data_IF_200511506011
#
_entry.id   IF_200511506011
#
_cell.length_a   1.000
_cell.length_b   1.000
_cell.length_c   1.000
_cell.angle_alpha   90.00
_cell.angle_beta   90.00
_cell.angle_gamma   90.00
#
_symmetry.space_group_name_H-M   'P 1'
#
loop_
_entity.id
_entity.type
_entity.pdbx_description
1 polymer ?
#
# COMPACT_ATOMS: atom_id res chain seq x y z
N UNK A 1 0.59 19.38 -39.42
CA UNK A 1 1.53 18.91 -39.20
C UNK A 1 1.84 19.23 -37.26
N UNK A 2 2.62 17.96 -36.90
CA UNK A 2 2.90 18.09 -35.43
C UNK A 2 4.07 18.32 -34.92
N UNK A 3 3.67 19.27 -34.37
CA UNK A 3 4.80 20.12 -33.64
C UNK A 3 5.52 19.46 -32.30
N UNK A 4 5.02 17.81 -31.94
CA UNK A 4 5.53 17.61 -30.37
C UNK A 4 7.23 17.24 -30.52
N UNK A 5 7.25 16.65 -31.66
CA UNK A 5 8.17 16.24 -32.26
C UNK A 5 10.12 17.35 -32.07
N UNK A 6 9.68 18.13 -32.70
CA UNK A 6 10.76 19.67 -32.26
C UNK A 6 10.54 20.23 -31.54
N UNK A 7 10.22 20.46 -30.33
CA UNK A 7 10.06 20.54 -28.82
C UNK A 7 10.50 19.67 -27.96
N UNK A 8 10.99 18.55 -28.19
CA UNK A 8 10.83 17.87 -27.45
C UNK A 8 12.68 18.26 -26.74
N UNK A 9 12.69 18.19 -25.45
CA UNK A 9 13.97 18.43 -24.70
C UNK A 9 15.19 17.39 -25.21
N UNK A 10 16.25 17.88 -25.64
CA UNK A 10 17.91 17.26 -26.05
C UNK A 10 17.88 16.75 -24.52
N UNK A 11 17.53 16.34 -23.50
CA UNK A 11 17.96 15.56 -22.04
C UNK A 11 17.68 14.27 -22.42
N UNK A 12 18.82 13.73 -21.70
CA UNK A 12 18.80 12.05 -21.90
C UNK A 12 17.69 11.16 -20.70
N UNK A 13 16.73 11.97 -19.72
CA UNK A 13 15.84 12.11 -19.06
C UNK A 13 14.37 12.47 -19.26
N UNK A 14 13.78 11.62 -18.07
CA UNK A 14 11.90 12.25 -17.97
C UNK A 14 11.93 13.28 -17.58
N UNK A 15 11.90 14.72 -18.24
CA UNK A 15 11.68 15.83 -17.37
C UNK A 15 10.26 15.96 -17.40
N UNK A 16 10.46 17.42 -16.29
CA UNK A 16 8.62 17.68 -15.91
C UNK A 16 8.02 18.47 -16.98
N UNK A 17 8.45 18.93 -18.18
CA UNK A 17 7.41 19.22 -19.36
C UNK A 17 7.45 18.15 -20.20
N UNK A 18 7.47 16.95 -20.27
CA UNK A 18 7.12 15.58 -20.88
C UNK A 18 5.75 15.25 -19.83
N UNK A 19 5.18 15.92 -18.72
CA UNK A 19 4.45 15.59 -18.25
C UNK A 19 3.27 16.33 -18.46
N UNK A 20 3.47 17.88 -18.85
CA UNK A 20 2.45 18.92 -18.63
C UNK A 20 1.49 18.94 -19.02
N UNK A 21 0.90 17.93 -20.32
CA UNK A 21 -0.18 17.16 -20.37
C UNK A 21 -0.87 16.33 -19.79
N UNK A 22 -0.20 16.26 -18.44
CA UNK A 22 -0.74 15.33 -17.14
C UNK A 22 -0.40 14.34 -16.45
N UNK A 23 -0.70 13.95 -15.35
CA UNK A 23 0.15 12.85 -14.91
C UNK A 23 0.10 11.35 -15.71
N UNK A 24 0.95 10.58 -15.50
CA UNK A 24 1.13 9.59 -16.03
C UNK A 24 1.53 8.59 -15.75
N UNK A 25 0.96 7.55 -15.66
CA UNK A 25 1.81 6.28 -14.77
C UNK A 25 2.46 5.35 -15.61
N UNK A 26 3.64 4.83 -15.08
CA UNK A 26 4.60 4.10 -15.85
C UNK A 26 5.28 2.82 -14.76
N UNK A 27 5.34 2.01 -15.75
CA UNK A 27 6.06 0.45 -15.30
C UNK A 27 7.67 0.94 -15.48
N UNK A 28 8.35 0.21 -13.69
CA UNK A 28 9.81 0.29 -13.23
C UNK A 28 9.99 -1.24 -13.98
N UNK A 29 10.90 -0.73 -15.26
CA UNK A 29 11.78 -1.70 -15.69
C UNK A 29 13.00 -2.31 -14.87
N UNK A 30 13.41 -1.51 -14.60
CA UNK A 30 15.08 -1.76 -14.30
C UNK A 30 15.18 -0.04 -13.18
N UNK A 31 15.97 -0.50 -12.28
CA UNK A 31 16.70 0.29 -11.13
C UNK A 31 18.46 0.61 -11.56
N UNK A 32 18.71 1.51 -11.61
CA UNK A 32 20.96 1.47 -11.91
C UNK A 32 21.04 3.18 -10.83
N UNK A 33 22.49 2.19 -10.89
CA UNK A 33 23.21 3.35 -10.13
C UNK A 33 23.62 4.85 -11.09
N UNK A 34 23.16 6.03 -10.86
CA UNK A 34 23.79 7.12 -11.87
C UNK A 34 24.77 7.57 -10.68
N UNK A 35 25.44 9.16 -11.40
CA UNK A 35 26.39 9.66 -10.69
C UNK A 35 26.03 10.27 -9.47
N UNK A 36 26.94 10.86 -8.94
CA UNK A 36 27.27 11.71 -7.55
C UNK A 36 25.72 12.44 -7.51
N UNK A 37 25.85 13.42 -8.68
CA UNK A 37 24.61 14.35 -8.62
C UNK A 37 23.12 13.88 -8.61
N UNK A 38 23.46 12.83 -9.59
CA UNK A 38 22.18 12.38 -9.79
C UNK A 38 22.41 10.40 -9.74
N UNK A 39 21.96 9.53 -8.29
CA UNK A 39 22.75 8.74 -8.05
C UNK A 39 21.73 7.42 -8.09
N UNK A 40 20.67 7.86 -9.07
CA UNK A 40 19.35 6.54 -9.09
C UNK A 40 18.63 6.70 -10.59
N UNK A 41 19.16 5.91 -11.51
CA UNK A 41 18.65 5.76 -12.80
C UNK A 41 17.00 4.39 -12.98
N UNK A 42 16.12 5.16 -12.81
CA UNK A 42 15.11 4.48 -12.97
C UNK A 42 14.24 4.24 -14.88
N UNK A 43 14.73 2.75 -15.18
CA UNK A 43 14.03 2.64 -16.70
C UNK A 43 12.14 2.71 -16.17
N UNK A 44 11.52 3.49 -16.97
CA UNK A 44 10.11 2.79 -17.69
C UNK A 44 9.57 2.76 -18.77
N UNK A 45 8.65 1.15 -18.62
CA UNK A 45 8.70 0.82 -19.81
C UNK A 45 7.47 1.67 -20.82
N UNK A 46 6.93 3.08 -20.65
CA UNK A 46 5.85 3.46 -20.92
C UNK A 46 6.77 4.86 -21.88
N UNK A 47 8.12 4.81 -21.63
CA UNK A 47 8.81 6.17 -21.89
C UNK A 47 10.43 5.86 -22.16
N UNK A 48 10.60 6.10 -23.51
CA UNK A 48 12.17 5.43 -23.92
C UNK A 48 13.47 6.21 -22.99
N UNK A 49 12.93 7.08 -22.03
CA UNK A 49 14.81 7.85 -21.34
C UNK A 49 14.07 7.72 -20.01
N UNK A 50 15.37 7.39 -19.25
CA UNK A 50 15.05 7.32 -17.52
C UNK A 50 14.64 8.23 -16.66
N UNK A 51 13.93 7.98 -15.95
CA UNK A 51 13.49 9.13 -14.79
C UNK A 51 14.90 8.87 -13.88
N UNK A 52 14.71 10.05 -13.25
CA UNK A 52 15.83 10.28 -11.95
C UNK A 52 15.48 11.17 -11.23
N UNK A 53 14.82 10.28 -10.26
CA UNK A 53 14.40 11.10 -8.91
C UNK A 53 14.98 11.86 -8.38
N UNK A 54 14.47 12.91 -7.89
CA UNK A 54 15.26 13.85 -6.82
C UNK A 54 15.03 13.44 -5.65
N UNK A 55 15.80 14.10 -4.82
CA UNK A 55 16.32 13.18 -3.44
C UNK A 55 14.71 13.16 -2.58
N UNK A 56 13.85 14.51 -2.74
CA UNK A 56 12.84 14.20 -1.80
C UNK A 56 11.65 12.91 -2.63
N UNK A 57 11.38 12.66 -3.97
CA UNK A 57 11.08 11.67 -4.68
C UNK A 57 11.58 9.95 -4.12
N UNK A 58 12.98 9.88 -4.08
CA UNK A 58 13.88 9.17 -3.38
C UNK A 58 13.39 8.56 -2.03
N UNK A 59 13.05 9.77 -0.91
CA UNK A 59 12.76 9.23 -0.08
C UNK A 59 11.13 8.82 0.40
N UNK A 60 10.61 9.41 -0.55
CA UNK A 60 8.90 8.25 -1.04
C UNK A 60 9.41 6.89 -1.24
N UNK A 61 10.45 6.83 -2.70
CA UNK A 61 9.99 5.40 -3.00
C UNK A 61 10.52 4.49 -1.82
N UNK A 62 11.56 5.01 -0.94
CA UNK A 62 12.34 4.65 -0.02
C UNK A 62 11.13 4.03 1.36
N UNK A 63 10.23 5.02 1.63
CA UNK A 63 9.00 4.88 2.41
C UNK A 63 8.25 4.12 1.91
N UNK A 64 7.82 3.92 0.89
CA UNK A 64 6.93 3.25 0.09
C UNK A 64 7.47 1.61 0.21
N UNK A 65 8.38 1.57 -0.46
CA UNK A 65 8.90 -0.02 -1.02
C UNK A 65 10.55 -0.32 0.33
N UNK A 66 10.67 0.27 0.95
CA UNK A 66 12.08 0.35 1.74
C UNK A 66 13.11 0.15 0.15
N UNK A 67 14.66 0.10 1.43
CA UNK A 67 15.62 1.15 0.46
C UNK A 67 16.07 0.09 -0.30
N UNK A 68 15.77 -1.60 -0.61
CA UNK A 68 16.02 -2.21 -1.99
C UNK A 68 15.34 -1.75 -3.14
N UNK A 69 15.98 -1.18 -3.84
CA UNK A 69 15.79 -0.54 -4.95
C UNK A 69 15.48 -1.59 -6.39
N UNK A 70 15.75 -3.46 -5.97
CA UNK A 70 15.81 -4.35 -6.74
C UNK A 70 14.20 -4.66 -6.86
N UNK A 71 13.70 -4.69 -5.98
CA UNK A 71 12.23 -4.77 -5.24
C UNK A 71 11.35 -4.16 -6.45
N UNK A 72 11.91 -2.23 -6.97
CA UNK A 72 10.93 -1.54 -7.60
C UNK A 72 10.67 -2.26 -8.86
N UNK A 73 11.33 -3.08 -9.45
CA UNK A 73 11.27 -3.86 -10.67
C UNK A 73 9.59 -4.58 -10.97
N UNK A 74 8.72 -3.98 -12.06
CA UNK A 74 7.56 -4.24 -12.09
C UNK A 74 6.22 -3.71 -11.45
N UNK A 75 6.89 -2.25 -10.32
CA UNK A 75 6.40 -1.75 -9.65
C UNK A 75 6.02 -0.68 -10.40
N UNK A 76 4.64 -0.25 -10.47
CA UNK A 76 4.10 1.30 -11.21
C UNK A 76 4.05 2.35 -10.08
N UNK A 77 4.36 3.46 -11.10
CA UNK A 77 4.20 4.61 -10.25
C UNK A 77 3.65 5.76 -11.31
N UNK A 78 2.68 6.60 -10.58
CA UNK A 78 1.71 7.72 -11.51
C UNK A 78 3.16 9.21 -11.21
N UNK A 79 3.46 9.50 -12.32
CA UNK A 79 4.47 10.86 -12.39
C UNK A 79 3.90 11.80 -12.69
N UNK A 80 3.80 13.07 -12.43
CA UNK A 80 3.14 15.02 -12.64
C UNK A 80 4.44 15.77 -12.48
N UNK A 81 4.10 16.52 -13.61
CA UNK A 81 4.68 17.74 -13.45
C UNK A 81 4.16 18.75 -12.11
N UNK A 82 5.12 18.92 -11.31
CA UNK A 82 4.43 19.99 -10.10
C UNK A 82 5.59 21.41 -10.57
N UNK A 83 4.55 22.23 -10.92
CA UNK A 83 5.17 23.32 -11.37
C UNK A 83 5.57 24.32 -10.17
N UNK A 84 5.62 24.20 -9.01
CA UNK A 84 5.97 24.68 -7.71
C UNK A 84 7.15 24.29 -7.41
N UNK A 85 8.08 23.21 -7.68
CA UNK A 85 9.36 23.07 -7.43
C UNK A 85 9.95 23.84 -7.83
N UNK A 86 11.31 24.41 -7.04
CA UNK A 86 11.79 25.26 -7.32
C UNK A 86 13.86 24.74 -7.45
N UNK A 87 14.42 25.70 -8.28
CA UNK A 87 15.61 25.28 -8.29
C UNK A 87 16.41 26.43 -8.49
N UNK A 88 17.45 26.60 -7.85
CA UNK A 88 18.11 28.15 -8.17
C UNK A 88 17.09 29.27 -6.73
N UNK A 89 16.29 29.26 -6.19
CA UNK A 89 15.57 29.57 -5.88
C UNK A 89 13.96 30.53 -7.23
N UNK A 90 14.41 29.97 -8.22
CA UNK A 90 12.94 30.05 -8.92
C UNK A 90 12.36 28.25 -9.03
N UNK A 91 10.68 28.69 -9.64
CA UNK A 91 10.00 27.69 -9.85
C UNK A 91 10.36 27.16 -11.04
N UNK A 92 10.96 26.13 -11.46
CA UNK A 92 11.26 25.64 -12.95
C UNK A 92 10.41 23.96 -13.14
N UNK A 93 9.69 24.00 -12.25
CA UNK A 93 8.81 22.83 -12.22
C UNK A 93 9.52 21.36 -12.12
N UNK A 94 8.90 20.41 -11.54
CA UNK A 94 9.82 19.35 -11.38
C UNK A 94 8.62 17.69 -11.30
N UNK A 95 9.56 16.54 -11.67
CA UNK A 95 8.57 15.66 -11.66
C UNK A 95 8.38 15.34 -10.08
N UNK A 96 7.15 14.47 -9.66
CA UNK A 96 6.52 13.95 -8.41
C UNK A 96 5.85 13.11 -8.75
N UNK A 97 5.54 12.11 -7.86
CA UNK A 97 5.03 10.80 -7.42
C UNK A 97 3.49 11.17 -7.03
N UNK A 98 2.61 11.12 -7.25
CA UNK A 98 1.29 11.19 -6.80
C UNK A 98 0.47 9.55 -6.60
N UNK A 99 0.47 8.68 -7.46
CA UNK A 99 0.50 7.51 -7.07
C UNK A 99 1.36 6.36 -7.66
N UNK A 100 1.28 5.10 -6.61
CA UNK A 100 2.02 4.03 -6.22
C UNK A 100 1.61 2.83 -6.18
N UNK A 101 2.12 1.63 -7.18
CA UNK A 101 1.43 0.56 -6.82
C UNK A 101 1.98 0.18 -5.57
N UNK A 102 1.25 -1.40 -5.21
CA UNK A 102 1.66 -2.13 -3.77
C UNK A 102 1.74 -1.15 -2.71
N UNK A 103 0.55 -0.47 -2.46
CA UNK A 103 1.04 0.69 -1.28
C UNK A 103 -0.86 0.37 -0.39
N UNK A 104 -1.16 -0.21 0.57
CA UNK A 104 -2.47 -0.88 1.00
C UNK A 104 -3.47 0.91 1.04
N UNK A 105 -2.97 1.85 1.74
CA UNK A 105 -3.57 3.21 2.03
C UNK A 105 -2.23 4.27 1.58
N UNK A 106 -2.95 5.58 1.64
CA UNK A 106 -2.57 6.73 1.72
C UNK A 106 -1.33 6.58 2.47
N UNK A 107 -0.05 7.20 2.06
CA UNK A 107 0.93 7.10 3.32
C UNK A 107 0.68 9.03 2.92
N UNK A 108 1.64 9.53 4.07
CA UNK A 108 2.20 10.51 4.67
C UNK A 108 3.46 10.58 5.07
N UNK A 109 4.42 11.56 4.35
CA UNK A 109 6.16 11.47 4.20
C UNK A 109 6.28 12.86 4.77
N UNK A 110 6.69 13.36 5.15
CA UNK A 110 7.38 14.91 5.73
C UNK A 110 8.85 14.29 4.97
N UNK A 111 8.55 15.79 3.64
CA UNK A 111 9.40 16.47 2.90
C UNK A 111 9.81 17.37 3.11
N UNK A 112 11.59 18.07 3.01
CA UNK A 112 11.87 18.85 3.45
C UNK A 112 11.56 19.88 2.26
N UNK A 113 10.98 21.19 2.26
CA UNK A 113 10.87 22.00 1.57
C UNK A 113 11.92 23.08 0.79
N UNK A 114 12.15 23.63 2.32
CA UNK A 114 13.59 24.51 1.99
C UNK A 114 14.14 24.09 3.59
N UNK A 115 15.03 24.66 3.61
CA UNK A 115 16.10 24.53 4.65
C UNK A 115 15.40 24.74 5.98
N UNK A 116 15.39 24.09 7.09
CA UNK A 116 14.86 24.25 8.25
C UNK A 116 12.75 24.16 8.43
N UNK A 117 12.37 23.97 7.03
CA UNK A 117 11.01 23.56 6.64
C UNK A 117 10.52 22.32 5.73
N UNK A 118 9.85 21.63 6.73
CA UNK A 118 9.15 20.69 6.20
C UNK A 118 7.58 20.38 5.62
N UNK A 119 7.23 19.83 5.04
CA UNK A 119 5.82 19.63 4.53
C UNK A 119 5.36 18.07 4.55
N UNK A 120 3.90 17.90 4.87
CA UNK A 120 3.21 16.48 4.92
C UNK A 120 3.36 16.34 3.17
N UNK A 121 3.80 15.02 2.41
CA UNK A 121 3.65 15.24 0.91
C UNK A 121 2.99 13.45 1.16
N UNK A 122 2.00 13.93 0.75
CA UNK A 122 0.78 12.16 0.76
C UNK A 122 0.74 11.87 -0.21
N UNK A 123 1.05 10.60 -0.93
CA UNK A 123 1.30 9.31 -1.98
C UNK A 123 -0.02 8.99 -1.61
N UNK A 124 -0.75 8.52 -2.74
CA UNK A 124 -1.99 7.67 -2.85
C UNK A 124 -1.56 6.22 -3.54
N UNK A 125 -2.25 5.13 -2.90
CA UNK A 125 -2.28 4.03 -3.78
C UNK A 125 -2.82 3.98 -5.21
N UNK A 126 -2.12 3.82 -6.39
CA UNK A 126 -2.41 3.06 -7.47
C UNK A 126 -3.64 2.58 -7.36
N UNK A 127 -4.81 2.79 -8.20
CA UNK A 127 -5.92 2.25 -7.77
C UNK A 127 -5.36 0.43 -9.01
N UNK A 128 -5.26 -0.56 -8.13
CA UNK A 128 -5.14 -1.42 -9.07
C UNK A 128 -6.25 -2.32 -9.05
N UNK A 129 -6.27 -2.75 -10.77
CA UNK A 129 -7.29 -3.79 -11.24
C UNK A 129 -7.64 -4.75 -11.00
N UNK A 130 -8.74 -5.51 -10.67
CA UNK A 130 -8.46 -7.41 -10.45
C UNK A 130 -7.74 -7.62 -11.05
N UNK A 131 -7.22 -7.76 -12.58
CA UNK A 131 -6.81 -8.35 -13.17
C UNK A 131 -5.40 -7.97 -12.96
N UNK A 132 -4.83 -6.60 -12.81
CA UNK A 132 -3.88 -6.89 -12.17
C UNK A 132 -2.88 -6.82 -10.84
N UNK A 133 -4.15 -7.50 -9.71
CA UNK A 133 -3.86 -8.16 -8.99
C UNK A 133 -3.61 -9.20 -9.03
N UNK A 134 -4.44 -9.99 -9.87
CA UNK A 134 -4.30 -11.27 -10.00
C UNK A 134 -3.47 -11.49 -10.75
N UNK A 135 -2.54 -11.11 -11.71
CA UNK A 135 -1.46 -10.89 -12.30
C UNK A 135 -0.29 -10.90 -11.82
N UNK A 136 -0.06 -10.05 -10.56
CA UNK A 136 1.03 -10.14 -9.57
C UNK A 136 1.07 -11.70 -8.97
N UNK A 137 -0.56 -11.98 -8.74
CA UNK A 137 -0.79 -13.08 -7.89
C UNK A 137 0.10 -14.44 -8.39
N UNK A 138 0.16 -14.44 -10.35
CA UNK A 138 -0.10 -15.38 -10.73
C UNK A 138 1.96 -15.57 -11.05
N UNK A 139 2.43 -14.06 -10.73
CA UNK A 139 4.19 -14.03 -10.92
C UNK A 139 4.52 -14.44 -9.76
N UNK A 140 4.08 -14.03 -8.48
CA UNK A 140 4.70 -14.59 -7.69
C UNK A 140 4.35 -16.48 -6.98
N UNK A 141 2.97 -16.44 -7.76
CA UNK A 141 2.58 -17.97 -7.29
C UNK A 141 3.75 -19.18 -8.31
N UNK A 142 4.36 -18.90 -9.61
CA UNK A 142 5.55 -19.49 -10.14
C UNK A 142 6.99 -19.53 -9.45
N UNK A 143 7.24 -19.01 -8.68
CA UNK A 143 9.34 -18.70 -7.64
C UNK A 143 8.31 -18.97 -6.33
N UNK A 144 6.82 -18.85 -5.48
CA UNK A 144 6.61 -19.12 -4.46
C UNK A 144 6.72 -20.89 -3.98
N UNK A 145 6.59 -21.58 -2.60
CA UNK A 145 6.44 -22.69 -2.02
C UNK A 145 4.89 -22.95 -2.29
N UNK A 146 4.72 -24.19 -1.72
CA UNK A 146 3.65 -24.81 -1.90
C UNK A 146 2.52 -23.88 -1.11
N UNK A 147 3.14 -23.85 0.45
CA UNK A 147 2.01 -22.56 1.40
C UNK A 147 2.08 -21.79 0.90
N UNK A 148 2.88 -20.56 0.42
CA UNK A 148 2.84 -19.37 -0.39
C UNK A 148 1.62 -19.45 -1.65
N UNK A 149 1.73 -20.67 -2.51
CA UNK A 149 1.14 -20.90 -3.35
C UNK A 149 -0.44 -20.99 -3.03
N UNK A 150 -0.76 -21.94 -1.97
CA UNK A 150 -2.25 -21.69 -1.14
C UNK A 150 -2.77 -20.53 -0.79
N UNK A 151 -2.26 -20.03 -0.36
CA UNK A 151 -2.45 -18.39 0.07
C UNK A 151 -2.98 -17.42 -1.09
N UNK A 152 -1.98 -17.61 -1.94
CA UNK A 152 -2.25 -16.58 -3.43
C UNK A 152 -3.67 -17.09 -3.76
N UNK A 153 -3.82 -18.15 -4.14
CA UNK A 153 -5.07 -19.23 -4.61
C UNK A 153 -5.95 -18.88 -3.88
N UNK A 154 -6.05 -18.16 -2.23
CA UNK A 154 -7.25 -18.10 -1.52
C UNK A 154 -7.38 -16.38 -1.71
N UNK A 155 -6.29 -15.42 -2.09
CA UNK A 155 -6.57 -14.08 -2.11
C UNK A 155 -6.96 -14.00 -3.66
N UNK A 156 -6.66 -14.52 -4.80
CA UNK A 156 -7.05 -14.58 -5.83
C UNK A 156 -8.56 -14.76 -5.85
N UNK A 157 -9.16 -16.21 -5.51
CA UNK A 157 -10.80 -16.21 -5.50
C UNK A 157 -11.17 -15.77 -4.71
N UNK A 158 -10.70 -14.42 -3.35
CA UNK A 158 -11.49 -13.79 -2.67
C UNK A 158 -11.77 -12.15 -4.16
N UNK A 159 -11.03 -11.96 -4.93
CA UNK A 159 -10.68 -10.87 -5.61
C UNK A 159 -12.26 -11.71 -6.37
N UNK A 160 -12.07 -12.76 -7.50
CA UNK A 160 -13.01 -13.17 -8.05
C UNK A 160 -14.24 -13.08 -7.88
N UNK A 161 -14.70 -13.69 -6.73
CA UNK A 161 -15.97 -13.73 -5.96
C UNK A 161 -16.04 -12.88 -4.69
N UNK A 162 -16.15 -11.67 -4.43
CA UNK A 162 -16.16 -10.90 -3.05
C UNK A 162 -17.43 -11.55 -2.25
N UNK A 163 -18.36 -12.66 -2.36
CA UNK A 163 -19.66 -12.82 -1.76
C UNK A 163 -19.16 -14.07 -0.76
N UNK A 164 -18.19 -14.31 -0.95
CA UNK A 164 -18.20 -15.74 -0.17
C UNK A 164 -17.39 -15.61 1.64
N UNK A 165 -18.10 -15.43 2.64
CA UNK A 165 -18.06 -15.71 3.69
C UNK A 165 -16.84 -16.68 4.40
N UNK A 166 -15.94 -17.06 4.58
CA UNK A 166 -14.50 -17.40 4.76
C UNK A 166 -15.34 -18.15 6.27
N UNK A 167 -15.84 -19.32 5.80
CA UNK A 167 -15.95 -20.52 7.26
C UNK A 167 -15.12 -21.03 7.61
N UNK A 168 -14.47 -20.23 8.44
CA UNK A 168 -13.70 -21.31 9.18
C UNK A 168 -13.64 -22.95 9.65
N UNK A 169 -12.78 -23.83 9.52
CA UNK A 169 -13.58 -25.07 9.49
C UNK A 169 -13.90 -25.00 11.49
N UNK A 170 -15.08 -25.20 11.51
CA UNK A 170 -15.53 -25.90 12.93
C UNK A 170 -15.46 -27.15 13.20
N UNK A 171 -14.39 -27.55 13.72
CA UNK A 171 -14.14 -29.03 14.41
C UNK A 171 -15.62 -30.17 14.40
N UNK A 172 -15.84 -30.20 13.87
CA UNK A 172 -17.37 -31.38 13.92
C UNK A 172 -16.31 -32.92 14.28
N UNK A 173 -16.68 -33.15 15.96
CA UNK A 173 -16.39 -34.22 16.27
C UNK A 173 -17.49 -34.59 16.60
N UNK A 174 -18.68 -35.99 15.87
CA UNK A 174 -19.96 -36.33 16.54
C UNK A 174 -19.04 -37.87 17.48
N UNK A 175 -19.30 -37.82 18.46
CA UNK A 175 -19.13 -39.12 19.10
C UNK A 175 -21.08 -39.79 20.28
N UNK A 176 -21.25 -40.97 19.69
CA UNK A 176 -22.98 -41.09 19.60
C UNK A 176 -22.91 -42.05 21.38
N UNK A 177 -23.77 -42.54 21.93
CA UNK A 177 -24.46 -42.82 22.41
C UNK A 177 -23.92 -43.80 23.75
N UNK A 178 -24.63 -44.07 25.11
CA UNK A 178 -26.07 -44.53 25.38
C UNK A 178 -26.57 -44.44 26.91
N UNK A 179 -27.80 -44.64 27.17
CA UNK A 179 -29.00 -44.77 28.32
C UNK A 179 -28.45 -44.73 29.68
N UNK A 180 -29.15 -44.55 30.52
CA UNK A 180 -29.57 -45.53 32.06
C UNK A 180 -30.54 -44.75 32.59
N UNK A 181 -31.61 -44.86 32.86
CA UNK A 181 -33.04 -45.40 33.98
C UNK A 181 -32.78 -44.38 35.14
N UNK A 182 -34.26 -44.10 35.46
CA UNK A 182 -34.66 -43.78 36.74
C UNK A 182 -34.72 -42.93 38.18
N UNK A 183 -35.46 -42.38 38.00
CA UNK A 183 -36.26 -42.12 39.89
C UNK A 183 -36.31 -40.13 40.56
N UNK A 184 -37.62 -39.99 40.68
CA UNK A 184 -37.75 -38.68 41.09
C UNK A 184 -38.12 -39.01 42.69
N UNK A 185 -38.32 -38.61 44.10
CA UNK A 185 -38.70 -36.95 43.48
C UNK A 185 -38.20 -36.35 44.87
N UNK A 186 -38.23 -34.92 44.83
CA UNK A 186 -38.71 -34.03 45.87
C UNK A 186 -37.69 -33.22 46.95
N UNK A 187 -38.02 -31.86 47.36
CA UNK A 187 -37.75 -31.50 48.77
C UNK A 187 -37.34 -29.93 48.99
N UNK A 188 -38.39 -29.35 48.81
CA UNK A 188 -38.56 -28.29 50.08
C UNK A 188 -37.18 -27.12 49.97
N UNK A 189 -37.34 -25.48 49.97
CA UNK A 189 -37.05 -24.63 50.75
C UNK A 189 -37.40 -24.45 51.90
N UNK A 190 -36.71 -23.80 52.86
CA UNK A 190 -36.74 -22.14 53.00
C UNK A 190 -36.02 -21.30 53.81
N UNK A 191 -35.80 -20.01 53.03
CA UNK A 191 -35.38 -19.14 54.13
C UNK A 191 -34.29 -18.78 55.27
N UNK A 192 -33.42 -17.63 55.14
CA UNK A 192 -33.62 -17.00 56.07
C UNK A 192 -33.22 -15.73 55.59
N UNK A 193 -33.04 -14.75 55.87
CA UNK A 193 -32.57 -12.88 55.83
C UNK A 193 -31.82 -12.06 56.04
N UNK A 194 -32.16 -11.25 55.53
CA UNK A 194 -30.68 -10.01 56.49
C UNK A 194 -29.46 -10.10 56.45
N UNK A 195 -29.26 -9.08 55.75
CA UNK A 195 -27.97 -7.91 56.29
C UNK A 195 -27.58 -6.56 55.52
N UNK A 196 -29.09 -5.73 55.75
CA UNK A 196 -28.89 -4.06 55.05
C UNK A 196 -27.80 -3.92 56.13
N UNK A 197 -27.08 -2.70 55.67
CA UNK A 197 -26.69 -1.54 56.28
C UNK A 197 -25.51 -0.68 54.66
N UNK A 198 -25.81 0.27 54.24
CA UNK A 198 -26.17 1.83 54.39
C UNK A 198 -24.92 2.54 53.99
N UNK A 199 -24.72 3.27 52.70
CA UNK A 199 -24.48 4.50 52.64
C UNK A 199 -23.58 5.13 53.10
N UNK A 200 -22.28 5.26 52.43
CA UNK A 200 -21.53 6.47 52.84
C UNK A 200 -20.98 7.72 51.68
N UNK A 201 -21.54 8.69 51.44
CA UNK A 201 -21.13 9.89 50.42
C UNK A 201 -20.26 10.54 51.27
N UNK A 202 -18.89 11.16 50.25
CA UNK A 202 -17.74 11.55 50.40
C UNK A 202 -17.20 12.63 49.34
N UNK A 203 -18.29 13.75 48.94
CA UNK A 203 -17.62 14.19 48.32
C UNK A 203 -16.27 15.33 48.63
N UNK A 204 -15.78 15.80 47.18
CA UNK A 204 -15.28 16.76 46.60
C UNK A 204 -13.64 16.85 47.38
N UNK A 205 -12.47 17.09 46.62
CA UNK A 205 -11.71 17.98 46.04
C UNK A 205 -10.32 17.88 45.05
#
# INVERSE_FOLDING_TARGET
>A
MDLTDTIAPTSDQLDAVDLIAGPRTFTIEKVSKGNVEQPVNIKLAEFPRVWRPGKSMRRVLVACWGTDASQYVGRRVTLYCDPDVRFGGQAVGGTRISHISHLDKPRQIPLLVTRGKSAIFVVRPLVETTEDRVAEFKREWKTATSERRKVIEREVAALMNPGTPSTSPAHEMGSEVEDVVDGEPNGYLPDDPDLTAHEGEGAER
#
